data_IF_778949322588
#
_entry.id   IF_778949322588
#
_cell.length_a   1.000
_cell.length_b   1.000
_cell.length_c   1.000
_cell.angle_alpha   90.00
_cell.angle_beta   90.00
_cell.angle_gamma   90.00
#
_symmetry.space_group_name_H-M   'P 1'
#
loop_
_entity.id
_entity.type
_entity.pdbx_description
1 polymer ?
#
# COMPACT_ATOMS: atom_id res chain seq x y z
N UNK A 1 -7.06 -30.36 39.74
CA UNK A 1 -6.85 -28.37 39.80
C UNK A 1 -5.87 -28.27 40.03
N UNK A 2 -4.42 -28.12 39.49
CA UNK A 2 -3.92 -27.30 40.25
C UNK A 2 -2.88 -26.93 38.76
N UNK A 3 -3.29 -27.27 37.80
CA UNK A 3 -2.36 -26.69 36.59
C UNK A 3 -2.70 -25.44 36.00
N UNK A 4 -3.93 -24.75 36.41
CA UNK A 4 -4.01 -23.45 35.86
C UNK A 4 -3.09 -22.21 36.68
N UNK A 5 -2.69 -22.73 38.26
CA UNK A 5 -1.48 -21.56 38.57
C UNK A 5 -0.31 -21.57 38.16
N UNK A 6 -0.04 -22.89 37.40
CA UNK A 6 1.52 -22.63 36.79
C UNK A 6 1.63 -21.81 35.66
N UNK A 7 0.80 -21.80 34.77
CA UNK A 7 0.66 -21.39 33.65
C UNK A 7 0.27 -20.00 33.89
N UNK A 8 -0.28 -19.31 34.52
CA UNK A 8 -0.37 -17.85 35.18
C UNK A 8 0.45 -17.42 35.42
N UNK A 9 1.71 -18.64 36.32
CA UNK A 9 2.95 -17.64 36.67
C UNK A 9 4.03 -17.86 35.64
N UNK A 10 3.59 -18.56 34.75
CA UNK A 10 4.62 -18.44 33.02
C UNK A 10 3.82 -17.43 32.30
N UNK A 11 3.33 -17.11 32.68
CA UNK A 11 2.26 -15.94 31.76
C UNK A 11 2.85 -14.72 32.48
N UNK A 12 3.08 -14.29 33.70
CA UNK A 12 3.57 -13.74 34.18
C UNK A 12 4.73 -13.16 33.88
N UNK A 13 5.90 -14.33 34.08
CA UNK A 13 7.14 -14.25 33.63
C UNK A 13 7.49 -13.72 32.16
N UNK A 14 6.57 -14.14 31.44
CA UNK A 14 6.60 -13.89 29.87
C UNK A 14 6.28 -12.37 29.31
N UNK A 15 5.13 -11.88 30.35
CA UNK A 15 4.61 -10.37 30.47
C UNK A 15 6.17 -9.26 31.05
N UNK A 16 6.27 -9.77 32.63
CA UNK A 16 7.75 -9.20 33.01
C UNK A 16 9.12 -8.91 31.46
N UNK A 17 9.41 -10.20 31.21
CA UNK A 17 10.40 -10.48 30.13
C UNK A 17 10.01 -9.52 28.67
N UNK A 18 8.95 -9.87 28.43
CA UNK A 18 8.17 -8.33 27.27
C UNK A 18 8.45 -7.30 27.37
N UNK A 19 8.04 -6.60 28.62
CA UNK A 19 8.14 -5.38 29.10
C UNK A 19 9.32 -4.78 29.24
N UNK A 20 10.51 -5.57 29.72
CA UNK A 20 11.80 -5.27 29.85
C UNK A 20 12.40 -4.91 28.32
N UNK A 21 11.87 -6.06 27.65
CA UNK A 21 12.60 -5.86 26.16
C UNK A 21 11.70 -4.83 25.24
N UNK A 22 10.80 -4.26 25.60
CA UNK A 22 9.84 -3.16 25.00
C UNK A 22 10.83 -2.41 25.52
N UNK A 23 10.96 -1.89 26.84
CA UNK A 23 11.66 -0.61 27.24
C UNK A 23 12.98 -0.50 27.42
N UNK A 24 14.29 -1.54 26.89
CA UNK A 24 15.42 -1.39 26.01
C UNK A 24 15.21 -0.50 25.00
N UNK A 25 14.52 -1.26 24.04
CA UNK A 25 13.92 -0.94 23.06
C UNK A 25 13.90 0.62 22.88
N UNK A 26 12.60 1.12 23.74
CA UNK A 26 12.79 2.18 23.77
C UNK A 26 13.79 3.57 24.25
N UNK A 27 14.90 3.27 25.20
CA UNK A 27 15.85 3.31 25.47
C UNK A 27 16.93 4.07 24.40
N UNK A 28 16.90 2.16 23.44
CA UNK A 28 17.82 2.03 22.30
C UNK A 28 17.83 3.49 21.34
N UNK A 29 15.91 3.17 21.34
CA UNK A 29 15.51 4.19 20.38
C UNK A 29 15.36 5.54 20.56
N UNK A 30 15.75 5.96 22.10
CA UNK A 30 16.05 7.86 22.26
C UNK A 30 17.19 7.75 22.57
N UNK A 31 18.38 7.25 22.59
CA UNK A 31 19.73 7.47 22.57
C UNK A 31 19.96 7.38 21.14
N UNK A 32 19.51 8.02 20.32
CA UNK A 32 20.10 8.30 18.91
C UNK A 32 18.95 9.29 18.61
N UNK A 33 19.30 10.10 18.08
CA UNK A 33 18.42 11.63 18.57
C UNK A 33 18.32 12.49 19.80
N UNK A 34 19.35 13.21 19.61
CA UNK A 34 19.37 14.93 20.21
C UNK A 34 19.13 15.69 19.04
N UNK A 35 17.36 16.39 19.68
CA UNK A 35 17.25 17.34 18.59
C UNK A 35 17.68 18.64 19.58
N UNK A 36 19.07 19.21 19.24
CA UNK A 36 19.43 20.60 19.76
C UNK A 36 18.37 21.34 19.08
N UNK A 37 17.60 22.15 19.66
CA UNK A 37 16.37 23.39 19.83
C UNK A 37 17.23 24.19 20.24
N UNK A 38 17.54 25.67 19.51
CA UNK A 38 17.81 26.92 20.10
C UNK A 38 17.06 27.57 20.73
N UNK A 39 17.02 28.56 22.04
CA UNK A 39 15.78 28.91 22.63
C UNK A 39 15.32 30.35 22.29
N UNK A 40 14.38 30.56 22.64
CA UNK A 40 13.15 31.66 21.57
C UNK A 40 13.88 32.82 22.36
N UNK A 41 14.08 34.07 21.10
CA UNK A 41 13.15 35.60 21.75
C UNK A 41 12.21 36.10 21.16
N UNK A 42 11.62 36.74 22.51
CA UNK A 42 10.09 37.37 22.07
C UNK A 42 9.54 38.28 20.51
N UNK A 43 9.07 37.69 20.64
CA UNK A 43 7.46 38.48 19.68
C UNK A 43 7.14 39.79 20.44
N UNK A 44 7.46 41.21 19.80
CA UNK A 44 6.42 41.83 19.88
C UNK A 44 5.74 42.18 17.80
N UNK A 45 4.82 42.82 17.84
CA UNK A 45 3.96 42.99 16.63
C UNK A 45 3.99 44.26 16.28
N UNK A 46 3.78 44.48 14.77
CA UNK A 46 3.14 45.92 14.11
C UNK A 46 3.57 45.82 12.59
N UNK A 47 2.93 45.02 12.04
CA UNK A 47 1.67 45.63 10.80
C UNK A 47 2.63 46.57 9.66
N UNK A 48 2.08 46.95 9.12
CA UNK A 48 2.20 48.11 7.26
C UNK A 48 3.12 46.68 6.29
N UNK A 49 2.17 46.01 5.47
CA UNK A 49 1.69 46.58 4.50
C UNK A 49 2.67 47.79 3.04
N UNK A 50 3.46 47.13 2.30
CA UNK A 50 3.78 47.38 1.00
C UNK A 50 3.80 46.27 -0.12
N UNK A 51 2.94 46.49 -0.66
CA UNK A 51 3.24 46.15 -2.22
C UNK A 51 4.20 46.70 -3.01
N UNK A 52 5.38 46.59 -3.80
CA UNK A 52 6.07 46.72 -4.89
C UNK A 52 6.09 45.68 -5.79
N UNK A 53 5.69 45.83 -6.93
CA UNK A 53 6.35 44.85 -7.92
C UNK A 53 7.79 45.26 -8.79
N UNK A 54 8.45 44.59 -9.27
CA UNK A 54 9.54 44.67 -10.59
C UNK A 54 9.25 43.90 -11.33
N UNK A 55 8.50 43.93 -12.83
CA UNK A 55 8.68 42.86 -14.10
C UNK A 55 9.80 42.85 -14.34
N UNK A 56 10.14 41.70 -15.05
CA UNK A 56 10.59 41.92 -16.42
C UNK A 56 10.85 40.08 -16.74
N UNK A 57 10.60 40.02 -18.10
CA UNK A 57 10.91 38.40 -18.66
C UNK A 57 11.67 38.37 -19.27
N UNK A 58 12.26 37.40 -20.22
CA UNK A 58 11.91 35.28 -19.97
C UNK A 58 13.17 34.95 -21.24
N UNK A 59 13.31 33.34 -20.41
CA UNK A 59 14.15 32.27 -21.97
C UNK A 59 15.78 32.59 -21.37
N UNK A 60 15.85 31.24 -21.06
CA UNK A 60 16.47 29.79 -21.32
C UNK A 60 16.11 28.90 -20.51
N UNK A 61 15.98 27.89 -20.42
CA UNK A 61 15.98 26.28 -20.10
C UNK A 61 17.78 26.24 -19.97
N UNK A 62 18.99 26.30 -18.78
CA UNK A 62 20.03 25.59 -18.31
C UNK A 62 19.99 23.85 -19.12
N UNK A 63 20.52 23.56 -20.17
CA UNK A 63 20.63 22.48 -20.72
C UNK A 63 22.35 22.12 -19.43
N UNK A 64 21.45 20.88 -18.75
CA UNK A 64 21.77 19.76 -17.60
C UNK A 64 22.89 19.14 -18.46
N UNK A 65 24.30 19.43 -18.52
CA UNK A 65 25.63 18.68 -18.86
C UNK A 65 25.39 17.44 -17.74
N UNK A 66 24.74 16.27 -18.39
CA UNK A 66 25.04 14.89 -17.77
C UNK A 66 25.87 13.78 -17.82
N UNK A 67 27.38 14.06 -17.73
CA UNK A 67 28.42 13.73 -18.13
C UNK A 67 29.26 13.80 -17.28
N UNK A 68 29.16 13.18 -15.52
CA UNK A 68 30.83 13.02 -14.93
C UNK A 68 30.06 11.96 -14.38
N UNK A 69 30.30 10.59 -14.14
CA UNK A 69 30.62 9.65 -14.05
C UNK A 69 30.96 9.43 -13.08
N UNK A 70 30.99 10.13 -11.46
CA UNK A 70 31.57 9.53 -10.24
C UNK A 70 31.27 8.04 -10.12
N UNK A 71 32.32 7.89 -10.00
CA UNK A 71 32.68 5.79 -9.91
C UNK A 71 32.58 5.82 -8.50
N UNK A 72 31.25 5.28 -8.34
CA UNK A 72 30.82 4.82 -6.89
C UNK A 72 29.60 5.51 -6.23
N UNK A 73 28.94 6.26 -7.33
CA UNK A 73 27.44 6.67 -7.21
C UNK A 73 26.19 5.79 -7.53
N UNK A 74 25.28 4.73 -6.73
CA UNK A 74 23.96 4.66 -7.14
C UNK A 74 23.61 5.64 -8.46
N UNK A 75 22.61 4.63 -9.52
CA UNK A 75 22.36 5.29 -10.71
C UNK A 75 21.18 5.84 -10.15
N UNK A 76 20.21 6.90 -10.75
CA UNK A 76 18.83 6.80 -10.62
C UNK A 76 18.05 6.23 -10.55
N UNK A 77 18.16 5.27 -11.38
CA UNK A 77 17.73 3.82 -11.87
C UNK A 77 17.50 2.73 -10.86
N UNK A 78 19.14 2.99 -10.06
CA UNK A 78 19.01 2.03 -8.78
C UNK A 78 18.43 1.88 -7.51
N UNK A 79 18.59 3.43 -7.51
CA UNK A 79 17.67 4.02 -6.42
C UNK A 79 16.30 3.68 -6.59
N UNK A 80 15.81 3.79 -7.53
CA UNK A 80 14.50 3.38 -7.57
C UNK A 80 13.81 1.98 -7.71
N UNK A 81 15.13 0.99 -8.28
CA UNK A 81 15.00 -0.65 -7.67
C UNK A 81 14.69 -0.33 -6.61
N UNK A 82 15.98 -0.54 -5.88
CA UNK A 82 15.80 -0.45 -4.04
C UNK A 82 14.86 0.03 -3.50
N UNK A 83 14.07 1.17 -4.03
CA UNK A 83 12.97 1.44 -2.97
C UNK A 83 11.63 0.64 -3.28
N UNK A 84 11.39 0.20 -4.63
CA UNK A 84 10.64 -1.22 -4.88
C UNK A 84 10.82 -2.43 -4.22
N UNK A 85 12.20 -2.78 -4.12
CA UNK A 85 12.39 -3.63 -3.05
C UNK A 85 11.98 -3.52 -1.34
N UNK A 86 12.50 -2.34 -0.92
CA UNK A 86 11.94 -2.13 0.16
C UNK A 86 10.24 -2.06 1.00
N UNK A 87 10.04 -1.41 -0.51
CA UNK A 87 8.38 -1.56 -1.05
C UNK A 87 7.87 -2.89 -0.61
N UNK A 88 8.32 -3.89 -1.18
CA UNK A 88 7.95 -5.28 -1.05
C UNK A 88 8.21 -6.17 -0.28
N UNK A 89 9.44 -5.55 0.99
CA UNK A 89 9.32 -6.26 2.27
C UNK A 89 8.58 -5.22 3.42
N UNK A 90 8.21 -4.45 2.83
CA UNK A 90 7.42 -3.53 3.68
C UNK A 90 7.57 -2.72 4.44
N UNK A 91 9.24 -2.13 4.25
CA UNK A 91 10.52 -1.11 4.78
C UNK A 91 9.40 0.17 3.97
N UNK A 92 8.29 0.93 4.41
CA UNK A 92 7.99 1.83 3.26
C UNK A 92 9.30 3.23 3.87
N UNK A 93 9.50 3.63 5.34
CA UNK A 93 10.30 4.89 4.92
C UNK A 93 11.95 5.03 4.43
N UNK A 94 12.58 3.68 4.10
CA UNK A 94 13.81 3.47 3.50
C UNK A 94 13.08 3.61 2.00
N UNK A 95 11.77 2.80 1.89
CA UNK A 95 11.52 3.18 0.14
C UNK A 95 11.43 4.80 -0.35
N UNK A 96 10.67 5.37 0.60
CA UNK A 96 9.93 6.69 0.38
C UNK A 96 11.63 7.74 0.31
N UNK A 97 12.63 7.12 0.90
CA UNK A 97 13.59 7.89 1.00
C UNK A 97 14.71 7.53 0.00
N UNK A 98 14.65 6.71 -0.86
CA UNK A 98 14.97 5.96 -1.92
C UNK A 98 14.54 6.76 -2.85
N UNK A 99 12.90 6.64 -3.33
CA UNK A 99 12.20 7.20 -4.07
C UNK A 99 12.62 8.67 -4.06
N UNK A 100 12.51 9.27 -3.35
CA UNK A 100 12.93 10.81 -3.17
C UNK A 100 14.50 11.12 -3.79
N UNK A 101 15.40 10.35 -3.40
CA UNK A 101 16.70 10.88 -4.24
C UNK A 101 16.80 9.92 -5.67
N UNK A 102 15.77 8.95 -6.33
CA UNK A 102 16.17 8.86 -7.56
C UNK A 102 15.37 10.13 -8.64
N UNK A 103 14.07 10.49 -8.15
CA UNK A 103 13.57 11.41 -8.48
C UNK A 103 14.33 13.25 -8.38
N UNK A 104 15.43 13.06 -7.66
CA UNK A 104 16.50 14.22 -7.00
C UNK A 104 17.61 14.10 -8.66
N UNK A 105 18.13 13.12 -8.99
CA UNK A 105 18.97 12.56 -9.64
C UNK A 105 18.01 12.83 -10.84
N UNK A 106 17.16 12.12 -11.53
CA UNK A 106 16.11 11.88 -12.35
C UNK A 106 14.62 12.23 -12.55
N UNK A 107 14.10 13.66 -12.86
CA UNK A 107 12.39 13.55 -12.96
C UNK A 107 12.11 11.85 -13.17
N UNK A 108 12.38 11.64 -14.71
CA UNK A 108 11.61 10.42 -15.64
C UNK A 108 12.71 8.92 -15.10
N UNK A 109 12.75 8.82 -13.41
CA UNK A 109 13.43 7.38 -13.45
C UNK A 109 12.47 6.46 -13.25
N UNK A 110 10.99 7.04 -13.24
CA UNK A 110 10.04 5.92 -13.33
C UNK A 110 9.85 5.47 -14.78
N UNK A 111 9.83 6.31 -15.77
CA UNK A 111 10.07 5.77 -17.25
C UNK A 111 11.54 5.14 -17.77
N UNK A 112 12.13 5.40 -17.10
CA UNK A 112 13.75 4.28 -16.95
C UNK A 112 13.45 3.32 -16.72
N UNK A 113 12.80 3.38 -15.26
CA UNK A 113 12.47 2.01 -15.13
C UNK A 113 11.40 0.98 -15.38
N UNK A 114 10.21 1.55 -15.98
CA UNK A 114 9.31 0.92 -17.08
C UNK A 114 9.95 0.39 -18.23
N UNK A 115 11.72 1.39 -19.12
CA UNK A 115 11.64 0.84 -20.25
C UNK A 115 12.79 -0.76 -19.82
N UNK A 116 13.35 -0.02 -18.76
CA UNK A 116 13.98 -1.73 -18.48
C UNK A 116 13.48 -2.68 -17.93
N UNK A 117 12.53 -2.92 -17.87
CA UNK A 117 11.48 -3.89 -17.12
C UNK A 117 10.80 -4.34 -18.61
N UNK A 118 10.41 -3.56 -19.63
CA UNK A 118 10.24 -4.09 -20.59
C UNK A 118 11.13 -4.90 -21.48
N UNK A 119 12.92 -4.47 -21.81
CA UNK A 119 13.48 -4.91 -22.08
C UNK A 119 14.32 -6.10 -21.25
N UNK A 120 14.51 -6.11 -20.24
CA UNK A 120 14.79 -7.47 -19.42
C UNK A 120 14.33 -8.30 -18.71
N UNK A 121 12.79 -7.76 -18.10
CA UNK A 121 12.15 -8.47 -16.98
C UNK A 121 11.00 -9.33 -17.94
N UNK A 122 10.28 -8.65 -19.02
CA UNK A 122 9.24 -8.99 -19.68
C UNK A 122 9.10 -10.28 -20.38
N UNK A 123 10.43 -10.40 -21.34
CA UNK A 123 10.45 -11.20 -21.81
C UNK A 123 11.15 -12.62 -21.32
N UNK A 124 11.43 -12.50 -19.87
CA UNK A 124 11.82 -13.72 -19.26
C UNK A 124 10.47 -14.20 -18.54
N UNK A 125 9.39 -13.28 -18.01
CA UNK A 125 8.51 -13.44 -17.74
C UNK A 125 7.42 -14.25 -18.54
N UNK A 126 7.45 -13.75 -19.77
CA UNK A 126 6.98 -14.29 -21.01
C UNK A 126 7.58 -15.92 -21.54
N UNK A 127 8.42 -16.02 -21.20
CA UNK A 127 9.42 -17.22 -21.14
C UNK A 127 9.24 -18.17 -19.96
N UNK A 128 9.10 -17.80 -19.22
CA UNK A 128 8.62 -18.55 -17.76
C UNK A 128 7.03 -19.20 -17.52
N UNK A 129 6.23 -18.68 -18.40
CA UNK A 129 5.33 -18.70 -18.49
C UNK A 129 4.90 -19.62 -19.50
N UNK A 130 5.78 -19.52 -20.79
CA UNK A 130 5.68 -21.03 -21.71
C UNK A 130 5.96 -22.07 -21.09
N UNK A 131 7.31 -21.90 -20.31
CA UNK A 131 8.02 -23.46 -19.62
C UNK A 131 7.32 -23.89 -19.01
N UNK A 132 6.58 -23.69 -18.09
CA UNK A 132 5.57 -24.12 -17.62
C UNK A 132 4.18 -24.68 -17.82
N UNK A 133 4.05 -24.10 -19.08
CA UNK A 133 3.40 -25.23 -20.10
C UNK A 133 3.69 -26.46 -20.71
N UNK A 134 4.66 -26.33 -20.48
CA UNK A 134 5.42 -27.78 -21.30
C UNK A 134 6.45 -29.22 -19.96
N UNK A 135 5.63 -28.96 -18.90
CA UNK A 135 6.53 -29.53 -17.99
C UNK A 135 5.38 -30.18 -16.92
N UNK A 136 3.78 -31.03 -16.73
CA UNK A 136 2.93 -31.18 -16.67
C UNK A 136 2.63 -33.03 -16.95
N UNK A 137 3.23 -34.03 -16.61
CA UNK A 137 3.09 -35.09 -16.49
C UNK A 137 3.46 -35.90 -15.11
N UNK A 138 3.71 -35.10 -13.85
CA UNK A 138 3.74 -35.75 -12.59
C UNK A 138 2.67 -35.36 -11.83
N UNK A 139 1.83 -35.70 -11.70
CA UNK A 139 0.44 -35.63 -10.68
C UNK A 139 0.91 -36.10 -9.45
N UNK A 140 1.84 -34.86 -8.66
CA UNK A 140 1.86 -35.02 -7.02
C UNK A 140 0.26 -34.54 -6.27
N UNK A 141 0.52 -35.30 -5.44
CA UNK A 141 -1.34 -35.08 -4.59
C UNK A 141 -1.76 -34.06 -4.03
N UNK A 142 -0.23 -33.11 -3.86
CA UNK A 142 -0.50 -31.88 -2.99
C UNK A 142 0.08 -30.51 -4.27
N UNK A 143 -0.09 -31.34 -5.51
CA UNK A 143 -0.35 -29.57 -6.13
C UNK A 143 -1.02 -28.83 -6.41
N UNK A 144 -1.63 -28.16 -5.88
CA UNK A 144 -2.59 -27.09 -5.69
C UNK A 144 -2.63 -26.09 -6.78
N UNK A 145 -2.67 -26.92 -8.21
CA UNK A 145 -2.96 -26.16 -9.77
C UNK A 145 -3.23 -24.70 -9.26
N UNK A 146 -2.90 -23.83 -9.50
CA UNK A 146 -3.62 -22.63 -9.84
C UNK A 146 -4.39 -22.81 -11.35
N UNK A 147 -5.53 -22.97 -11.13
CA UNK A 147 -6.53 -22.70 -12.47
C UNK A 147 -6.85 -20.86 -12.13
N UNK A 148 -5.98 -20.40 -13.09
CA UNK A 148 -6.23 -19.11 -13.88
C UNK A 148 -7.84 -18.93 -15.07
N UNK A 149 -8.68 -19.07 -14.94
CA UNK A 149 -9.05 -18.82 -15.96
C UNK A 149 -8.91 -17.50 -16.87
N UNK A 150 -8.38 -17.81 -17.93
CA UNK A 150 -7.96 -16.90 -18.49
C UNK A 150 -8.83 -16.91 -20.11
N UNK A 151 -9.93 -16.21 -19.73
CA UNK A 151 -11.33 -15.77 -20.89
C UNK A 151 -12.32 -16.23 -20.34
N UNK A 152 -13.53 -15.65 -21.15
CA UNK A 152 -14.94 -15.51 -20.98
C UNK A 152 -14.87 -17.49 -21.27
N UNK A 153 -14.25 -18.58 -20.54
CA UNK A 153 -15.14 -19.64 -20.44
C UNK A 153 -16.35 -20.04 -20.67
N UNK A 154 -17.30 -18.71 -20.46
CA UNK A 154 -18.51 -19.62 -20.48
C UNK A 154 -19.43 -19.13 -21.36
N UNK A 155 -19.36 -20.31 -21.82
CA UNK A 155 -20.52 -20.48 -23.15
C UNK A 155 -21.82 -20.61 -22.67
N UNK A 156 -22.61 -19.50 -22.23
CA UNK A 156 -23.91 -19.27 -22.05
C UNK A 156 -25.16 -20.59 -23.00
N UNK A 157 -24.88 -21.81 -22.64
CA UNK A 157 -25.96 -22.70 -23.13
C UNK A 157 -27.23 -21.92 -23.97
N UNK A 158 -26.95 -21.94 -25.10
CA UNK A 158 -27.91 -21.37 -26.16
C UNK A 158 -29.68 -21.94 -25.96
N UNK A 159 -30.30 -22.55 -25.16
CA UNK A 159 -30.73 -23.98 -24.50
C UNK A 159 -32.06 -23.91 -23.20
N UNK A 160 -32.06 -22.73 -22.62
CA UNK A 160 -32.03 -22.90 -21.50
C UNK A 160 -33.68 -22.44 -21.94
N UNK A 161 -34.57 -23.04 -21.52
CA UNK A 161 -35.93 -22.74 -21.77
C UNK A 161 -36.97 -21.11 -21.47
N UNK A 162 -37.49 -20.71 -22.07
CA UNK A 162 -37.86 -19.20 -21.80
C UNK A 162 -38.25 -19.15 -20.39
N UNK A 163 -38.27 -19.66 -19.75
CA UNK A 163 -38.85 -19.30 -18.31
C UNK A 163 -37.10 -19.41 -17.36
N UNK A 164 -36.19 -18.51 -17.79
CA UNK A 164 -35.03 -17.81 -16.78
C UNK A 164 -35.63 -18.43 -15.43
N UNK A 165 -35.10 -19.40 -14.84
CA UNK A 165 -35.20 -19.69 -13.17
C UNK A 165 -34.74 -18.25 -12.38
N UNK A 166 -33.45 -17.64 -12.76
CA UNK A 166 -33.28 -16.42 -12.34
C UNK A 166 -34.01 -14.99 -12.68
N UNK A 167 -34.26 -14.68 -14.03
CA UNK A 167 -34.80 -13.70 -14.25
C UNK A 167 -36.26 -13.53 -13.56
N UNK A 168 -36.84 -14.84 -13.38
CA UNK A 168 -38.50 -14.77 -12.43
C UNK A 168 -37.73 -14.30 -11.00
N UNK A 169 -36.64 -14.94 -10.52
CA UNK A 169 -35.94 -14.79 -9.34
C UNK A 169 -36.02 -13.07 -9.07
N UNK A 170 -35.51 -12.31 -10.35
CA UNK A 170 -35.17 -11.35 -9.69
C UNK A 170 -36.56 -10.27 -9.96
N UNK A 171 -37.53 -10.82 -10.74
CA UNK A 171 -38.70 -10.13 -10.75
C UNK A 171 -39.87 -10.21 -9.76
N UNK A 172 -39.47 -11.74 -9.39
CA UNK A 172 -40.18 -11.73 -7.96
C UNK A 172 -39.33 -10.89 -6.88
N UNK A 173 -37.86 -11.31 -6.32
CA UNK A 173 -37.51 -10.09 -5.93
C UNK A 173 -37.73 -8.64 -5.57
N UNK A 174 -37.65 -8.24 -7.04
CA UNK A 174 -38.18 -6.84 -7.35
C UNK A 174 -39.31 -6.16 -6.94
N UNK A 175 -40.66 -7.19 -6.73
CA UNK A 175 -41.71 -7.26 -6.67
C UNK A 175 -41.92 -7.09 -4.67
N UNK A 176 -40.78 -7.51 -4.38
CA UNK A 176 -40.91 -8.21 -2.31
C UNK A 176 -40.19 -6.35 -1.82
N UNK A 177 -41.58 -5.83 -1.45
CA UNK A 177 -41.87 -4.88 -0.65
C UNK A 177 -40.75 -5.12 0.75
N UNK A 178 -39.25 -5.08 1.02
CA UNK A 178 -38.76 -5.79 2.22
C UNK A 178 -39.02 -3.71 3.62
N UNK A 179 -40.37 -4.39 4.13
CA UNK A 179 -40.75 -3.49 4.62
C UNK A 179 -39.16 -3.69 6.03
N UNK A 180 -38.17 -2.77 5.83
CA UNK A 180 -36.55 -2.71 6.99
C UNK A 180 -37.13 -1.97 8.30
N UNK A 181 -38.56 -2.07 8.90
CA UNK A 181 -38.67 -1.58 10.16
C UNK A 181 -37.75 -2.02 11.18
N UNK A 182 -37.50 -0.87 11.76
CA UNK A 182 -36.35 -1.51 13.56
C UNK A 182 -37.26 -2.34 14.71
N UNK A 183 -37.16 -3.04 14.70
CA UNK A 183 -37.68 -4.11 15.57
C UNK A 183 -38.25 -3.46 16.85
N UNK A 184 -37.36 -2.11 17.25
CA UNK A 184 -37.74 -0.95 18.27
C UNK A 184 -37.36 0.36 17.91
N UNK A 185 -38.04 0.81 17.34
CA UNK A 185 -38.84 2.65 17.23
C UNK A 185 -37.67 3.26 17.94
N UNK A 186 -37.88 3.07 19.56
CA UNK A 186 -37.62 4.29 20.65
C UNK A 186 -36.39 3.81 20.85
N UNK A 187 -35.37 3.42 20.59
CA UNK A 187 -33.97 2.46 20.82
C UNK A 187 -33.31 3.75 19.77
N UNK A 188 -32.47 4.49 20.59
CA UNK A 188 -31.34 5.74 20.40
C UNK A 188 -30.06 4.62 19.67
N UNK A 189 -29.89 5.05 18.39
CA UNK A 189 -29.02 4.90 17.82
C UNK A 189 -27.86 5.22 17.86
N UNK A 190 -26.77 5.14 18.48
CA UNK A 190 -25.91 6.04 18.33
C UNK A 190 -24.76 5.86 17.44
N UNK A 191 -24.24 7.30 17.14
CA UNK A 191 -24.05 7.27 15.29
C UNK A 191 -22.61 6.68 15.10
N UNK A 192 -21.99 6.12 16.41
CA UNK A 192 -20.43 5.80 16.47
C UNK A 192 -20.56 3.65 16.20
N UNK A 193 -21.92 3.39 16.85
CA UNK A 193 -22.52 2.20 16.53
C UNK A 193 -23.00 1.91 15.03
N UNK A 194 -23.16 2.95 13.88
CA UNK A 194 -23.15 2.57 12.47
C UNK A 194 -22.02 2.40 11.91
N UNK A 195 -21.95 1.35 10.84
CA UNK A 195 -21.38 0.85 10.00
C UNK A 195 -20.90 2.31 9.47
N UNK A 196 -19.77 2.89 8.92
CA UNK A 196 -19.32 3.60 8.06
C UNK A 196 -19.73 4.07 6.74
N UNK A 197 -20.18 3.68 6.14
CA UNK A 197 -21.25 3.47 4.65
C UNK A 197 -22.84 4.37 5.17
N UNK A 198 -22.88 4.24 6.53
CA UNK A 198 -23.90 4.96 7.07
C UNK A 198 -23.96 6.59 7.41
N UNK A 199 -22.67 6.91 7.72
CA UNK A 199 -22.48 7.85 8.35
C UNK A 199 -22.36 9.28 7.87
N UNK A 200 -22.05 8.59 5.95
CA UNK A 200 -21.86 9.87 5.32
C UNK A 200 -22.93 11.01 5.24
N UNK A 201 -24.36 11.04 5.25
CA UNK A 201 -25.36 10.96 5.27
C UNK A 201 -25.59 12.66 6.15
N UNK A 202 -25.14 12.58 7.32
CA UNK A 202 -25.45 13.54 8.26
C UNK A 202 -24.25 14.70 8.32
#
# INVERSE_FOLDING_TARGET
>A
MLDDSVEQDELEEFRRRWKQEVEAKKFVKNSSVQPQLPKPKAFRPSTTSVLESHSAEPDDPPKRDRDSPVVGQKTSLEYYMTAIEKEKVGNLSEALTNYRHAFKLDPDADDSYRQHWQQHIAPHAAATSAAVQSSSTVKHEDDFERHVHLGDDYEKPNGLAPNDTLENLLAQLRGMQLECTPLKEDKPIFIAMLPSERRIFC
#
